data_IF_041284790211
#
_entry.id   IF_041284790211
#
_cell.length_a   1.000
_cell.length_b   1.000
_cell.length_c   1.000
_cell.angle_alpha   90.00
_cell.angle_beta   90.00
_cell.angle_gamma   90.00
#
_symmetry.space_group_name_H-M   'P 1'
#
loop_
_entity.id
_entity.type
_entity.pdbx_description
1 polymer ?
#
# COMPACT_ATOMS: atom_id res chain seq x y z
N UNK A 1 4.38 23.64 -4.74
CA UNK A 1 3.34 23.55 -5.17
C UNK A 1 2.68 22.54 -5.28
N UNK A 2 2.84 22.03 -6.39
CA UNK A 2 2.12 21.00 -7.00
C UNK A 2 1.78 19.58 -5.96
N UNK A 3 3.27 19.45 -4.86
CA UNK A 3 2.79 18.20 -4.35
C UNK A 3 1.74 18.41 -3.36
N UNK A 4 1.68 19.91 -3.06
CA UNK A 4 0.42 20.26 -1.74
C UNK A 4 -0.92 19.92 -2.49
N UNK A 5 -1.19 20.09 -4.07
CA UNK A 5 -2.57 20.24 -4.57
C UNK A 5 -2.58 18.94 -5.85
N UNK A 6 -3.77 18.87 -5.97
CA UNK A 6 -3.92 17.54 -7.40
C UNK A 6 -3.97 15.92 -6.59
N UNK A 7 -4.04 15.08 -7.58
CA UNK A 7 -4.06 13.80 -7.33
C UNK A 7 -2.50 13.04 -6.93
N UNK A 8 -1.93 12.74 -5.37
CA UNK A 8 -1.36 12.28 -5.09
C UNK A 8 -1.19 10.82 -4.35
N UNK A 9 -0.40 10.20 -4.22
CA UNK A 9 -0.04 9.02 -3.29
C UNK A 9 0.76 9.41 -2.21
N UNK A 10 0.31 9.63 -1.16
CA UNK A 10 1.04 9.88 0.47
C UNK A 10 1.81 8.94 1.33
N UNK A 11 2.66 8.61 1.66
CA UNK A 11 3.61 7.37 1.83
C UNK A 11 4.01 7.77 3.63
N UNK A 12 3.34 7.24 4.94
CA UNK A 12 4.11 7.53 6.27
C UNK A 12 5.35 6.27 6.03
N UNK A 13 6.55 6.80 6.17
CA UNK A 13 7.64 6.00 6.31
C UNK A 13 8.83 6.07 7.41
N UNK A 14 7.80 6.57 8.37
CA UNK A 14 8.69 6.47 9.98
C UNK A 14 8.26 5.09 10.64
N UNK A 15 8.10 3.48 9.84
CA UNK A 15 7.74 2.62 10.27
C UNK A 15 8.61 1.56 9.30
N UNK A 16 8.43 0.42 9.66
CA UNK A 16 8.86 -0.63 8.97
C UNK A 16 9.00 -1.13 7.92
N UNK A 17 7.71 -0.95 7.96
CA UNK A 17 7.15 -1.23 6.01
C UNK A 17 5.79 -0.04 6.43
N UNK A 18 5.86 0.83 4.74
CA UNK A 18 4.73 1.88 3.99
C UNK A 18 3.78 1.49 4.57
N UNK A 19 2.69 2.90 5.13
CA UNK A 19 1.44 2.83 4.98
C UNK A 19 1.15 4.21 3.89
N UNK A 20 0.48 3.64 3.25
CA UNK A 20 -0.14 4.97 2.00
C UNK A 20 -1.36 5.10 1.89
N UNK A 21 -1.90 6.25 1.34
CA UNK A 21 -2.83 6.67 1.07
C UNK A 21 -3.15 7.77 -0.30
N UNK A 22 -4.08 7.49 -0.92
CA UNK A 22 -3.99 8.10 -2.65
C UNK A 22 -5.13 9.06 -2.19
N UNK A 23 -4.60 10.73 -2.36
CA UNK A 23 -5.45 11.83 -2.54
C UNK A 23 -5.88 12.30 -3.57
N UNK A 24 -6.50 13.24 -3.55
CA UNK A 24 -7.26 14.51 -4.59
C UNK A 24 -7.22 16.05 -3.26
N UNK A 25 -7.04 15.77 -2.45
CA UNK A 25 -7.27 16.92 -1.25
C UNK A 25 -6.07 18.24 -2.01
N UNK A 26 -6.38 19.07 -1.17
CA UNK A 26 -5.19 19.99 -0.92
C UNK A 26 -4.97 19.86 0.61
N UNK A 27 -3.55 19.01 0.76
CA UNK A 27 -2.78 18.85 1.90
C UNK A 27 -1.70 19.01 1.83
N UNK A 28 -1.46 19.56 3.20
CA UNK A 28 0.00 19.90 4.00
C UNK A 28 0.65 18.56 4.69
N UNK A 29 1.55 18.36 4.36
CA UNK A 29 2.40 17.22 5.29
C UNK A 29 3.59 17.75 5.75
N UNK A 30 4.56 17.04 6.35
CA UNK A 30 6.14 17.00 7.10
C UNK A 30 6.93 16.31 6.36
N UNK A 31 8.15 16.11 6.61
CA UNK A 31 9.34 15.51 5.87
C UNK A 31 8.81 13.72 6.19
N UNK A 32 8.16 13.43 7.08
CA UNK A 32 7.85 12.30 7.56
C UNK A 32 6.69 11.64 6.71
N UNK A 33 6.39 12.44 5.89
CA UNK A 33 5.72 11.89 4.72
C UNK A 33 6.12 11.68 3.43
N UNK A 34 6.67 11.06 2.83
CA UNK A 34 6.50 10.77 1.10
C UNK A 34 5.75 10.99 0.21
N UNK A 35 5.65 12.12 -0.87
CA UNK A 35 4.64 12.21 -1.79
C UNK A 35 4.73 11.53 -3.29
N UNK A 36 4.05 10.42 -4.02
CA UNK A 36 4.16 10.26 -5.24
C UNK A 36 3.36 11.11 -6.38
N UNK A 37 3.71 11.21 -7.17
CA UNK A 37 2.69 12.22 -8.28
C UNK A 37 3.09 11.06 -9.43
N UNK A 38 2.43 11.26 -10.15
CA UNK A 38 1.69 10.78 -11.13
C UNK A 38 0.78 10.90 -12.07
N UNK A 39 1.22 10.81 -13.63
CA UNK A 39 -0.27 11.53 -14.46
C UNK A 39 -1.49 10.24 -14.48
N UNK A 40 -1.58 8.68 -14.40
CA UNK A 40 -2.33 8.21 -14.63
C UNK A 40 -2.59 7.90 -13.00
N UNK A 41 -3.66 8.09 -12.77
CA UNK A 41 -4.19 7.50 -11.53
C UNK A 41 -4.78 6.91 -10.93
N UNK A 42 -4.89 5.31 -11.91
CA UNK A 42 -5.15 4.68 -11.51
C UNK A 42 -3.67 3.45 -11.40
N UNK A 43 -2.44 4.41 -11.77
CA UNK A 43 -1.22 3.79 -10.97
C UNK A 43 -1.09 4.10 -9.69
N UNK A 44 -1.51 5.26 -9.49
CA UNK A 44 -1.54 5.83 -7.97
C UNK A 44 -2.25 4.75 -7.53
N UNK A 45 -3.49 4.47 -7.76
CA UNK A 45 -4.46 3.45 -7.03
C UNK A 45 -3.77 2.21 -6.65
N UNK A 46 -3.28 1.86 -7.56
CA UNK A 46 -2.61 0.44 -7.72
C UNK A 46 -1.27 0.44 -6.92
N UNK A 47 -0.37 1.38 -7.19
CA UNK A 47 0.99 1.60 -5.86
C UNK A 47 -0.04 1.70 -4.59
N UNK A 48 -0.84 2.09 -4.23
CA UNK A 48 -1.68 2.03 -3.29
C UNK A 48 -1.89 1.01 -2.51
N UNK A 49 -2.43 0.00 -3.27
CA UNK A 49 -2.78 -1.42 -2.90
C UNK A 49 -1.69 -2.09 -2.52
N UNK A 50 -0.60 -2.56 -3.70
CA UNK A 50 1.00 -3.06 -3.42
C UNK A 50 0.99 -2.40 -2.22
N UNK A 51 1.77 -1.36 -2.11
CA UNK A 51 2.40 -0.92 -0.52
C UNK A 51 1.78 -1.01 0.80
N UNK A 52 0.20 -1.19 0.65
CA UNK A 52 -0.92 -1.48 2.10
C UNK A 52 -1.03 -3.02 1.97
N UNK A 53 -0.57 -3.99 1.12
CA UNK A 53 -0.97 -5.61 1.21
C UNK A 53 0.21 -5.52 2.27
N UNK A 54 -0.16 -7.18 2.56
CA UNK A 54 0.33 -7.93 3.69
C UNK A 54 1.68 -8.38 3.00
N UNK A 55 1.79 -8.60 1.86
CA UNK A 55 2.37 -9.28 1.14
C UNK A 55 4.03 -8.17 1.26
N UNK A 56 4.10 -6.88 0.95
CA UNK A 56 4.98 -6.06 1.30
C UNK A 56 5.25 -5.67 2.54
N UNK A 57 4.28 -5.65 3.82
CA UNK A 57 4.45 -5.44 4.82
C UNK A 57 5.55 -7.12 5.43
N UNK A 58 5.45 -7.88 5.20
CA UNK A 58 6.21 -9.37 4.83
C UNK A 58 7.60 -9.30 4.51
N UNK A 59 7.57 -8.57 3.20
CA UNK A 59 8.89 -8.07 2.67
C UNK A 59 9.93 -7.16 3.62
N UNK A 60 9.05 -6.15 3.76
CA UNK A 60 9.68 -5.06 4.08
C UNK A 60 10.59 -5.58 5.39
N UNK A 61 9.44 -6.38 6.34
CA UNK A 61 9.90 -7.12 7.68
C UNK A 61 11.10 -7.82 7.79
N UNK A 62 10.64 -8.58 6.70
CA UNK A 62 11.82 -9.98 6.69
C UNK A 62 13.22 -9.71 5.93
N UNK A 63 12.53 -9.14 4.69
CA UNK A 63 14.20 -8.75 3.88
C UNK A 63 14.78 -7.64 3.81
N UNK A 64 14.03 -6.63 3.96
CA UNK A 64 14.68 -5.42 4.08
C UNK A 64 15.08 -5.27 5.35
N UNK A 65 14.55 -5.09 6.51
CA UNK A 65 14.86 -4.90 7.95
C UNK A 65 15.24 -5.91 8.61
N UNK A 66 16.22 -7.01 7.83
CA UNK A 66 17.03 -8.25 8.47
C UNK A 66 17.58 -8.31 9.74
N UNK A 67 16.73 -7.12 10.91
CA UNK A 67 17.58 -7.19 11.94
C UNK A 67 16.50 -7.15 13.51
N UNK A 68 16.26 -8.10 14.31
CA UNK A 68 15.24 -8.55 15.38
C UNK A 68 15.48 -6.40 15.87
N UNK A 69 15.04 -5.93 16.33
CA UNK A 69 15.05 -4.53 17.78
C UNK A 69 15.63 -3.41 17.05
N UNK A 70 16.04 -3.55 15.69
CA UNK A 70 16.59 -2.15 15.14
C UNK A 70 15.33 -1.43 14.55
N UNK A 71 14.97 0.04 14.84
CA UNK A 71 14.41 1.08 13.90
C UNK A 71 14.76 1.66 13.52
N UNK A 72 14.46 0.91 12.13
CA UNK A 72 14.68 1.20 10.60
C UNK A 72 13.96 2.03 9.90
N UNK A 73 13.54 3.36 9.77
CA UNK A 73 12.63 3.30 9.15
C UNK A 73 12.87 3.54 7.73
N UNK A 74 11.64 3.32 7.05
CA UNK A 74 11.89 3.11 5.75
C UNK A 74 11.62 4.37 4.97
N UNK A 75 13.26 4.54 4.50
CA UNK A 75 14.00 5.66 3.63
C UNK A 75 13.17 5.25 2.17
N UNK A 76 13.92 6.56 1.31
CA UNK A 76 13.26 7.11 -0.43
C UNK A 76 14.27 5.55 -0.96
N UNK A 77 15.41 5.27 -0.57
CA UNK A 77 16.08 4.07 -1.19
C UNK A 77 15.26 2.86 -1.16
N UNK A 78 15.13 2.62 -0.11
CA UNK A 78 14.07 1.47 -0.08
C UNK A 78 13.05 1.26 -0.42
N UNK A 79 11.83 2.45 -0.06
CA UNK A 79 10.83 2.31 -1.35
C UNK A 79 11.01 2.09 -2.78
N UNK A 80 11.88 2.58 -3.12
CA UNK A 80 12.11 2.70 -4.76
C UNK A 80 12.01 1.18 -5.49
N UNK A 81 13.46 0.41 -4.56
CA UNK A 81 13.85 -0.54 -4.83
C UNK A 81 12.82 -1.81 -4.16
N UNK A 82 11.32 -1.63 -3.89
CA UNK A 82 10.56 -2.67 -3.78
C UNK A 82 10.03 -3.45 -4.83
N UNK A 83 10.06 -4.92 -4.97
CA UNK A 83 9.81 -5.10 -6.03
C UNK A 83 7.94 -5.35 -6.32
N UNK A 84 7.77 -4.51 -7.64
CA UNK A 84 6.38 -3.87 -8.05
C UNK A 84 6.14 -4.16 -9.27
N UNK A 85 5.36 -5.30 -9.81
CA UNK A 85 5.06 -6.30 -10.95
C UNK A 85 4.65 -5.24 -11.90
N UNK A 86 4.94 -5.66 -12.82
CA UNK A 86 4.33 -4.47 -13.50
C UNK A 86 2.54 -5.65 -14.32
N UNK A 87 1.65 -4.97 -14.44
CA UNK A 87 0.60 -5.82 -14.72
C UNK A 87 -0.51 -5.08 -15.81
N UNK A 88 -1.64 -6.03 -16.21
CA UNK A 88 -2.21 -5.77 -16.80
C UNK A 88 -2.97 -4.62 -16.49
N UNK A 89 -4.07 -3.45 -17.56
CA UNK A 89 -4.76 -2.57 -16.95
C UNK A 89 -6.22 -2.87 -16.51
N UNK A 90 -6.68 -4.44 -17.07
CA UNK A 90 -8.48 -4.57 -16.13
C UNK A 90 -7.64 -4.96 -14.72
N UNK A 91 -6.52 -5.70 -14.14
CA UNK A 91 -6.04 -5.83 -12.85
C UNK A 91 -6.20 -4.18 -12.02
N UNK A 92 -5.47 -4.14 -12.88
CA UNK A 92 -4.57 -2.27 -11.81
C UNK A 92 -6.28 -1.38 -11.69
N UNK A 93 -7.56 -1.72 -12.94
CA UNK A 93 -8.80 -0.57 -12.63
C UNK A 93 -9.63 -1.21 -11.36
N UNK A 94 -9.41 -2.62 -11.24
CA UNK A 94 -10.12 -3.14 -10.24
C UNK A 94 -9.54 -3.54 -8.93
N UNK A 95 -8.02 -3.14 -8.42
CA UNK A 95 -7.59 -2.56 -7.31
C UNK A 95 -7.63 -1.38 -7.16
N UNK A 96 -7.92 -0.18 -8.36
CA UNK A 96 -7.88 0.77 -7.98
C UNK A 96 -9.48 0.94 -7.49
N UNK A 97 -10.59 0.58 -8.02
CA UNK A 97 -11.82 0.71 -7.07
C UNK A 97 -11.73 0.37 -6.05
N UNK A 98 -11.26 -0.82 -5.58
CA UNK A 98 -11.13 -1.04 -4.32
C UNK A 98 -10.55 -0.11 -3.62
N UNK A 99 -9.28 0.36 -3.87
CA UNK A 99 -9.35 2.34 -2.91
C UNK A 99 -10.13 2.82 -2.80
N UNK A 100 -10.73 3.39 -4.46
CA UNK A 100 -11.61 4.38 -4.40
C UNK A 100 -13.28 4.08 -3.06
N UNK A 101 -13.40 2.69 -3.14
CA UNK A 101 -14.87 2.29 -1.95
C UNK A 101 -13.62 2.61 -0.56
N UNK A 102 -12.90 2.05 -0.37
CA UNK A 102 -12.48 2.32 0.96
C UNK A 102 -12.42 3.79 1.46
N UNK A 103 -11.33 4.74 0.49
CA UNK A 103 -10.98 6.14 0.92
C UNK A 103 -12.60 6.69 0.99
N UNK A 104 -13.41 6.36 -0.35
CA UNK A 104 -14.97 7.10 0.10
C UNK A 104 -15.77 6.65 1.15
N UNK A 105 -15.59 5.23 2.13
CA UNK A 105 -15.95 4.66 3.24
C UNK A 105 -15.45 5.81 4.53
N UNK A 106 -14.24 6.09 4.97
CA UNK A 106 -13.35 6.85 5.48
C UNK A 106 -13.95 8.53 5.59
N UNK A 107 -13.83 8.91 3.67
CA UNK A 107 -14.52 10.68 3.76
C UNK A 107 -15.92 10.88 4.14
N UNK A 108 -16.62 9.51 4.13
CA UNK A 108 -17.87 10.13 4.33
C UNK A 108 -18.43 9.74 5.41
N UNK A 109 -17.69 8.97 6.66
CA UNK A 109 -17.59 8.27 7.77
C UNK A 109 -18.94 7.17 8.13
N UNK A 110 -18.59 6.32 7.09
CA UNK A 110 -19.82 5.94 6.76
C UNK A 110 -18.36 4.39 7.08
N UNK A 111 -17.85 3.93 8.04
CA UNK A 111 -16.95 3.01 8.52
C UNK A 111 -17.65 1.39 8.80
N UNK A 112 -17.51 0.68 8.23
CA UNK A 112 -18.41 -0.57 8.17
C UNK A 112 -16.50 -1.81 8.43
N UNK A 113 -15.91 -1.17 9.55
CA UNK A 113 -14.83 -2.49 9.54
C UNK A 113 -14.55 -3.81 8.78
N UNK A 114 -15.77 -4.07 9.04
CA UNK A 114 -15.91 -5.90 8.72
C UNK A 114 -16.03 -5.57 7.13
N UNK A 115 -16.64 -4.71 6.34
CA UNK A 115 -16.39 -4.53 5.12
C UNK A 115 -15.29 -4.08 5.04
N UNK A 116 -14.69 -3.41 5.35
CA UNK A 116 -13.39 -2.71 4.90
C UNK A 116 -12.14 -4.03 4.94
N UNK A 117 -12.44 -4.84 6.02
CA UNK A 117 -11.24 -6.05 6.23
C UNK A 117 -11.40 -6.80 5.25
N UNK A 118 -12.70 -7.12 4.84
CA UNK A 118 -13.18 -8.13 3.56
C UNK A 118 -12.61 -7.23 2.15
N UNK A 119 -12.84 -5.98 1.95
CA UNK A 119 -12.12 -5.41 0.96
C UNK A 119 -10.57 -5.47 0.68
N UNK A 120 -9.85 -5.30 2.55
CA UNK A 120 -8.29 -5.75 2.13
C UNK A 120 -8.00 -6.92 2.05
N UNK A 121 -8.56 -7.87 2.48
CA UNK A 121 -8.69 -9.46 2.22
C UNK A 121 -8.54 -9.18 0.77
N UNK A 122 -9.52 -9.08 0.07
CA UNK A 122 -9.18 -8.84 -1.78
C UNK A 122 -8.31 -8.56 -2.10
N UNK A 123 -7.44 -6.96 -1.63
CA UNK A 123 -6.83 -6.93 -2.05
C UNK A 123 -5.80 -8.12 -2.32
N UNK A 124 -5.20 -8.15 -0.80
CA UNK A 124 -4.07 -9.26 -0.33
C UNK A 124 -3.91 -10.39 -1.32
N UNK A 125 -4.94 -10.98 -1.54
CA UNK A 125 -5.70 -12.31 -2.59
C UNK A 125 -4.98 -11.77 -3.55
N UNK A 126 -5.61 -10.78 -4.67
CA UNK A 126 -4.97 -10.30 -5.85
C UNK A 126 -3.82 -10.13 -5.92
N UNK A 127 -2.98 -9.34 -4.64
CA UNK A 127 -1.31 -9.55 -4.37
C UNK A 127 -1.33 -10.45 -5.11
N UNK A 128 -1.14 -11.37 -3.95
CA UNK A 128 -0.58 -13.10 -4.07
C UNK A 128 -0.66 -13.25 -4.99
N UNK A 129 -1.76 -13.65 -5.77
CA UNK A 129 -2.02 -14.21 -7.19
C UNK A 129 -1.03 -13.60 -8.40
N UNK A 130 -0.77 -11.97 -8.34
CA UNK A 130 0.23 -11.65 -9.11
C UNK A 130 1.09 -12.00 -8.96
N UNK A 131 1.70 -12.11 -7.99
CA UNK A 131 3.21 -12.15 -7.10
C UNK A 131 3.53 -13.77 -7.14
N UNK A 132 2.83 -14.80 -7.80
CA UNK A 132 2.80 -16.11 -8.40
C UNK A 132 2.71 -17.01 -6.57
N UNK A 133 2.43 -16.38 -5.53
CA UNK A 133 2.74 -16.46 -3.66
C UNK A 133 1.67 -18.00 -3.76
N UNK A 134 2.13 -18.73 -3.31
CA UNK A 134 1.35 -20.26 -3.52
C UNK A 134 1.05 -20.29 -2.11
N UNK A 135 -0.09 -21.27 -1.86
CA UNK A 135 -1.06 -21.56 -0.63
C UNK A 135 0.11 -21.72 0.79
N UNK A 136 1.35 -22.36 0.87
CA UNK A 136 2.32 -22.51 1.69
C UNK A 136 2.82 -21.23 2.49
N UNK A 137 3.65 -20.75 1.33
CA UNK A 137 4.13 -19.16 1.21
C UNK A 137 2.88 -18.28 1.78
N UNK A 138 1.92 -18.03 1.61
CA UNK A 138 0.88 -17.37 1.99
C UNK A 138 0.55 -17.42 3.28
N UNK A 139 0.46 -18.98 3.83
CA UNK A 139 0.12 -19.12 5.12
C UNK A 139 1.31 -18.46 5.96
N UNK A 140 2.43 -18.48 5.44
CA UNK A 140 3.88 -18.30 6.50
C UNK A 140 3.87 -16.78 6.63
N UNK A 141 3.67 -16.06 5.14
CA UNK A 141 3.06 -14.71 5.23
C UNK A 141 2.08 -13.94 5.92
N UNK A 142 1.22 -14.55 5.99
CA UNK A 142 -0.22 -14.09 7.22
C UNK A 142 -0.07 -14.70 8.39
N UNK A 143 0.82 -15.95 8.77
CA UNK A 143 1.23 -16.33 10.50
C UNK A 143 2.09 -14.75 10.85
N UNK A 144 3.12 -14.21 10.22
CA UNK A 144 3.65 -13.09 10.55
C UNK A 144 3.85 -12.01 10.25
N UNK A 145 2.06 -11.61 9.93
CA UNK A 145 2.03 -9.99 9.41
C UNK A 145 0.71 -9.66 10.22
N UNK A 146 -0.41 -10.41 10.45
CA UNK A 146 -1.65 -10.25 11.19
C UNK A 146 -1.68 -10.42 13.02
N UNK A 147 -0.42 -10.16 13.58
CA UNK A 147 0.09 -9.60 14.88
C UNK A 147 -0.21 -8.33 15.48
#
# INVERSE_FOLDING_TARGET
YEFYVGPKMLIKHNNIFPEAIYTEENVCFTSSIYSLLHNDINELKYLCSVLNSKLIKFYCTYAINNQKDTTINLNQYMIRHLPIVKIDNQIKMDLAKIVDIINNSYKKGKIHEAKIHKLRERVDNLIFELYLINKEEKKIILSNVNV
#
